data_IF_363088230000
#
_entry.id   IF_363088230000
#
_cell.length_a   1.000
_cell.length_b   1.000
_cell.length_c   1.000
_cell.angle_alpha   90.00
_cell.angle_beta   90.00
_cell.angle_gamma   90.00
#
_symmetry.space_group_name_H-M   'P 1'
#
loop_
_entity.id
_entity.type
_entity.pdbx_description
1 polymer ?
#
# COMPACT_ATOMS: atom_id res chain seq x y z
N UNK A 1 -4.17 -31.88 -76.47
CA UNK A 1 -4.58 -33.07 -75.17
C UNK A 1 -4.35 -33.16 -73.71
N UNK A 2 -4.99 -33.58 -73.09
CA UNK A 2 -5.01 -33.26 -71.51
C UNK A 2 -4.28 -33.95 -70.65
N UNK A 3 -4.48 -33.62 -69.13
CA UNK A 3 -3.95 -34.25 -68.20
C UNK A 3 -3.00 -34.38 -67.63
N UNK A 4 -2.18 -34.08 -66.55
CA UNK A 4 -0.93 -34.50 -65.65
C UNK A 4 -1.07 -33.66 -64.73
N UNK A 5 -2.43 -33.39 -63.80
CA UNK A 5 -2.07 -33.13 -62.37
C UNK A 5 -1.07 -33.99 -61.54
N UNK A 6 -0.25 -33.33 -60.18
CA UNK A 6 -0.02 -33.71 -59.46
C UNK A 6 0.52 -32.06 -58.20
N UNK A 7 -1.19 -32.06 -57.33
CA UNK A 7 -0.44 -31.34 -55.92
C UNK A 7 -0.17 -32.52 -55.56
N UNK A 8 1.31 -32.14 -55.16
CA UNK A 8 1.69 -33.96 -54.48
C UNK A 8 2.47 -33.34 -52.88
N UNK A 9 2.33 -31.81 -52.70
CA UNK A 9 3.81 -31.45 -52.06
C UNK A 9 2.80 -31.59 -50.53
N UNK A 10 1.52 -30.97 -50.58
CA UNK A 10 0.72 -30.55 -49.36
C UNK A 10 0.58 -32.22 -48.68
N UNK A 11 0.22 -32.98 -49.29
CA UNK A 11 -0.91 -34.67 -49.42
C UNK A 11 0.05 -35.48 -48.44
N UNK A 12 1.69 -35.03 -49.72
CA UNK A 12 2.93 -36.20 -48.78
C UNK A 12 3.13 -35.68 -47.64
N UNK A 13 3.27 -34.37 -47.37
CA UNK A 13 3.98 -33.67 -45.96
C UNK A 13 3.72 -33.99 -44.93
N UNK A 14 2.41 -34.22 -44.74
CA UNK A 14 1.16 -34.71 -43.72
C UNK A 14 1.55 -36.29 -43.42
N UNK A 15 1.62 -37.07 -44.64
CA UNK A 15 1.86 -38.01 -44.46
C UNK A 15 3.30 -39.16 -43.81
N UNK A 16 4.32 -37.80 -43.95
CA UNK A 16 5.23 -38.05 -43.21
C UNK A 16 5.29 -37.73 -41.81
N UNK A 17 4.99 -37.11 -41.54
CA UNK A 17 4.64 -36.33 -40.19
C UNK A 17 3.42 -37.27 -39.53
N UNK A 18 2.18 -37.77 -40.08
CA UNK A 18 1.34 -38.66 -39.29
C UNK A 18 2.06 -40.18 -38.87
N UNK A 19 2.49 -40.43 -40.16
CA UNK A 19 3.46 -42.03 -40.13
C UNK A 19 4.56 -41.99 -38.90
N UNK A 20 5.58 -40.60 -38.65
CA UNK A 20 6.40 -40.71 -37.80
C UNK A 20 5.36 -40.39 -36.21
N UNK A 21 4.72 -39.83 -35.86
CA UNK A 21 3.54 -40.18 -34.92
C UNK A 21 3.21 -41.86 -34.62
N UNK A 22 2.46 -41.88 -35.86
CA UNK A 22 2.45 -43.24 -35.65
C UNK A 22 3.55 -44.12 -34.97
N UNK A 23 4.91 -44.22 -35.51
CA UNK A 23 5.45 -44.87 -35.17
C UNK A 23 6.65 -44.71 -33.79
N UNK A 24 6.21 -43.62 -33.15
CA UNK A 24 6.69 -43.02 -31.94
C UNK A 24 5.79 -43.02 -30.49
N UNK A 25 4.09 -43.34 -31.24
CA UNK A 25 2.77 -43.95 -30.32
C UNK A 25 2.83 -45.42 -30.05
N UNK A 26 3.61 -46.14 -30.89
CA UNK A 26 3.64 -47.14 -30.69
C UNK A 26 4.92 -48.14 -29.46
N UNK A 27 5.39 -47.00 -29.07
CA UNK A 27 6.49 -46.65 -27.78
C UNK A 27 5.53 -46.05 -26.43
N UNK A 28 4.09 -45.52 -26.53
CA UNK A 28 4.08 -44.74 -25.47
C UNK A 28 3.56 -45.87 -24.56
N UNK A 29 3.53 -45.28 -23.37
CA UNK A 29 3.18 -45.64 -22.23
C UNK A 29 1.78 -45.63 -21.91
N UNK A 30 0.92 -47.28 -21.28
CA UNK A 30 -0.44 -46.93 -21.18
C UNK A 30 -0.93 -46.02 -20.37
N UNK A 31 -1.96 -45.08 -20.89
CA UNK A 31 -2.81 -43.92 -20.15
C UNK A 31 -2.01 -42.20 -20.45
N UNK A 32 -1.33 -42.24 -21.37
CA UNK A 32 -0.81 -41.17 -22.03
C UNK A 32 -2.05 -40.32 -22.40
N UNK A 33 -1.66 -38.88 -22.30
CA UNK A 33 -2.60 -38.19 -22.47
C UNK A 33 -1.91 -37.14 -23.76
N UNK A 34 -0.52 -37.25 -23.56
CA UNK A 34 -0.32 -35.97 -24.62
C UNK A 34 1.44 -36.33 -24.94
N UNK A 35 1.63 -36.23 -26.26
CA UNK A 35 3.23 -36.62 -26.66
C UNK A 35 3.16 -35.31 -27.26
N UNK A 36 4.80 -34.86 -27.58
CA UNK A 36 5.26 -33.69 -27.87
C UNK A 36 6.41 -34.84 -28.34
N UNK A 37 6.90 -33.78 -29.74
CA UNK A 37 8.25 -34.40 -30.04
C UNK A 37 8.81 -33.54 -30.73
N UNK A 38 9.87 -32.98 -30.67
CA UNK A 38 10.59 -32.13 -30.94
C UNK A 38 11.99 -32.53 -32.08
N UNK A 39 12.14 -31.98 -33.35
CA UNK A 39 12.67 -32.72 -33.55
C UNK A 39 13.74 -31.32 -34.61
N UNK A 40 14.78 -31.09 -34.36
CA UNK A 40 15.95 -30.62 -35.60
C UNK A 40 17.28 -31.07 -35.93
N UNK A 41 17.68 -30.74 -37.09
CA UNK A 41 18.32 -31.31 -37.53
C UNK A 41 20.00 -32.54 -36.77
N UNK A 42 20.12 -31.45 -35.55
CA UNK A 42 21.15 -31.86 -34.60
C UNK A 42 20.95 -32.89 -33.59
N UNK A 43 19.13 -32.50 -33.31
CA UNK A 43 18.83 -33.56 -31.70
C UNK A 43 17.56 -33.85 -31.86
N UNK A 44 17.35 -34.75 -31.99
CA UNK A 44 15.69 -35.34 -31.78
C UNK A 44 15.52 -35.54 -30.21
N UNK A 45 14.41 -35.12 -29.48
CA UNK A 45 13.62 -34.81 -28.45
C UNK A 45 12.49 -35.64 -28.50
N UNK A 46 11.97 -36.73 -27.38
CA UNK A 46 10.28 -37.61 -27.52
C UNK A 46 10.22 -37.14 -26.54
N UNK A 47 9.23 -36.67 -25.80
CA UNK A 47 8.42 -36.49 -24.32
C UNK A 47 6.72 -36.97 -24.44
N UNK A 48 6.78 -37.73 -23.40
CA UNK A 48 4.95 -38.24 -23.64
C UNK A 48 4.89 -37.84 -21.95
N UNK A 49 3.61 -37.18 -21.72
CA UNK A 49 2.74 -37.36 -20.61
C UNK A 49 2.07 -38.05 -20.98
N UNK A 50 2.27 -38.93 -19.18
CA UNK A 50 1.29 -40.29 -18.63
C UNK A 50 1.20 -39.66 -17.58
N UNK A 51 0.04 -40.47 -17.10
CA UNK A 51 -0.48 -39.74 -15.43
C UNK A 51 0.22 -38.23 -14.83
N UNK A 52 0.09 -37.04 -15.59
CA UNK A 52 0.67 -35.96 -15.06
C UNK A 52 1.29 -35.72 -15.12
N UNK A 53 3.05 -37.10 -15.38
CA UNK A 53 4.06 -36.66 -15.39
C UNK A 53 4.60 -36.97 -16.91
N UNK A 54 5.83 -36.22 -17.11
CA UNK A 54 6.38 -36.54 -18.23
C UNK A 54 8.01 -37.21 -18.05
N UNK A 55 7.83 -37.96 -19.21
CA UNK A 55 8.57 -39.01 -19.39
C UNK A 55 9.33 -38.91 -20.73
N UNK A 56 10.73 -39.05 -20.94
CA UNK A 56 11.28 -39.18 -22.09
C UNK A 56 11.10 -40.23 -22.23
N UNK A 57 10.82 -40.51 -24.15
CA UNK A 57 10.87 -41.60 -24.72
C UNK A 57 12.52 -42.06 -25.33
N UNK A 58 12.51 -42.62 -25.80
CA UNK A 58 13.67 -42.96 -26.83
C UNK A 58 13.62 -43.15 -28.22
N UNK A 59 14.14 -42.17 -29.22
CA UNK A 59 13.44 -42.21 -30.72
C UNK A 59 13.79 -43.10 -31.11
N UNK A 60 13.05 -43.34 -31.86
CA UNK A 60 12.88 -44.74 -32.71
C UNK A 60 13.78 -44.18 -33.89
N UNK A 61 14.94 -44.67 -34.53
CA UNK A 61 15.79 -44.80 -35.61
C UNK A 61 14.55 -44.73 -37.11
N UNK A 62 13.25 -44.86 -37.26
CA UNK A 62 12.75 -45.14 -38.61
C UNK A 62 11.52 -43.40 -38.25
N UNK A 63 11.45 -43.16 -36.92
CA UNK A 63 10.92 -41.78 -36.64
C UNK A 63 11.80 -40.48 -37.19
N UNK A 64 12.94 -40.41 -36.98
CA UNK A 64 13.90 -39.74 -36.75
C UNK A 64 14.17 -39.76 -38.65
N UNK A 65 14.47 -41.03 -39.46
CA UNK A 65 14.69 -40.83 -40.61
C UNK A 65 12.98 -40.18 -41.10
N UNK A 66 12.26 -40.63 -40.67
CA UNK A 66 10.83 -39.78 -41.91
C UNK A 66 10.73 -38.39 -41.77
N UNK A 67 11.44 -38.25 -39.99
CA UNK A 67 11.29 -36.70 -39.80
C UNK A 67 12.50 -35.94 -40.85
N UNK A 68 13.43 -36.41 -41.16
CA UNK A 68 14.33 -36.09 -41.79
C UNK A 68 14.41 -35.90 -43.15
N UNK A 69 13.75 -36.89 -43.45
CA UNK A 69 12.72 -36.59 -44.95
C UNK A 69 12.08 -35.08 -45.28
N UNK A 70 11.38 -35.53 -44.27
CA UNK A 70 10.26 -34.32 -44.20
C UNK A 70 10.92 -32.72 -43.97
N UNK A 71 12.24 -32.64 -43.63
CA UNK A 71 13.21 -31.72 -43.79
C UNK A 71 13.48 -31.94 -44.81
N UNK A 72 14.07 -32.47 -45.39
CA UNK A 72 14.87 -32.56 -46.88
C UNK A 72 13.87 -31.78 -47.49
N UNK A 73 12.74 -32.05 -47.45
CA UNK A 73 11.47 -31.66 -48.54
C UNK A 73 11.04 -30.82 -48.51
N UNK A 74 10.95 -30.59 -47.34
CA UNK A 74 10.59 -28.77 -46.75
C UNK A 74 11.60 -28.25 -47.34
N UNK A 75 13.02 -28.12 -47.47
CA UNK A 75 14.06 -27.39 -47.24
C UNK A 75 14.32 -27.23 -48.96
N UNK A 76 13.54 -28.40 -49.55
CA UNK A 76 13.52 -28.39 -51.15
C UNK A 76 12.53 -27.70 -51.34
N UNK A 77 11.45 -27.60 -50.99
CA UNK A 77 10.58 -26.88 -51.21
C UNK A 77 10.54 -25.13 -50.66
N UNK A 78 11.36 -24.84 -50.36
CA UNK A 78 12.03 -23.61 -49.89
C UNK A 78 11.86 -23.22 -48.39
N UNK A 79 11.70 -24.06 -47.65
CA UNK A 79 11.37 -23.44 -46.18
C UNK A 79 12.61 -23.67 -45.68
N UNK A 80 12.29 -22.15 -44.32
CA UNK A 80 13.80 -22.47 -43.51
C UNK A 80 13.76 -22.11 -42.13
N UNK A 81 12.78 -22.83 -41.84
CA UNK A 81 12.45 -23.90 -40.18
C UNK A 81 13.75 -24.67 -39.95
N UNK A 82 13.85 -24.45 -38.12
CA UNK A 82 15.07 -24.74 -37.81
C UNK A 82 14.96 -26.44 -36.88
N UNK A 83 13.81 -25.80 -36.18
CA UNK A 83 13.16 -26.77 -35.17
C UNK A 83 11.63 -26.98 -35.76
N UNK A 84 11.00 -28.12 -35.56
CA UNK A 84 10.28 -28.63 -35.74
C UNK A 84 9.47 -29.36 -34.40
N UNK A 85 8.12 -28.76 -34.09
CA UNK A 85 7.30 -29.09 -32.58
C UNK A 85 6.41 -29.63 -33.07
N UNK A 86 5.53 -31.34 -33.16
CA UNK A 86 4.37 -31.84 -33.27
C UNK A 86 4.27 -32.15 -31.55
N UNK A 87 2.79 -32.11 -31.27
CA UNK A 87 2.05 -32.15 -30.79
C UNK A 87 1.09 -33.23 -31.10
N UNK A 88 0.41 -34.72 -30.24
CA UNK A 88 -0.22 -35.47 -30.64
C UNK A 88 -1.23 -35.29 -29.08
N UNK A 89 -2.34 -35.04 -29.39
CA UNK A 89 -3.27 -35.41 -28.13
C UNK A 89 -3.95 -36.94 -28.15
N UNK A 90 -4.23 -37.29 -26.85
CA UNK A 90 -5.06 -38.52 -26.52
C UNK A 90 -6.25 -38.94 -27.59
N UNK A 91 -6.70 -37.71 -27.75
CA UNK A 91 -8.08 -37.67 -28.06
C UNK A 91 -7.72 -37.47 -30.02
N UNK A 92 -6.60 -37.63 -30.73
CA UNK A 92 -6.43 -37.86 -31.95
C UNK A 92 -5.87 -36.55 -32.79
N UNK A 93 -5.98 -35.53 -31.77
CA UNK A 93 -5.51 -33.61 -32.34
C UNK A 93 -4.32 -33.80 -31.79
N UNK A 94 -3.76 -33.30 -34.21
CA UNK A 94 -2.10 -32.70 -34.18
C UNK A 94 -1.97 -31.81 -34.06
N UNK A 95 -1.24 -31.33 -33.78
CA UNK A 95 -0.68 -29.85 -34.05
C UNK A 95 0.92 -29.72 -34.04
N UNK A 96 1.21 -28.92 -35.40
CA UNK A 96 2.88 -28.98 -35.61
C UNK A 96 2.96 -27.28 -35.80
N UNK A 97 4.27 -27.20 -35.19
CA UNK A 97 4.61 -25.59 -35.45
C UNK A 97 6.35 -26.03 -35.74
N UNK A 98 6.28 -24.98 -37.05
CA UNK A 98 7.99 -24.73 -37.48
C UNK A 98 8.27 -23.33 -37.05
N UNK A 99 10.03 -23.80 -36.88
CA UNK A 99 10.25 -22.18 -35.84
C UNK A 99 11.63 -22.40 -36.57
N UNK A 100 11.61 -20.81 -37.17
CA UNK A 100 12.65 -20.58 -38.34
C UNK A 100 14.22 -20.04 -37.53
N UNK A 101 14.24 -20.20 -36.02
CA UNK A 101 15.48 -20.06 -35.51
C UNK A 101 15.89 -19.02 -34.94
N UNK A 102 15.00 -18.32 -35.48
CA UNK A 102 15.19 -16.54 -35.40
C UNK A 102 14.34 -16.01 -33.49
N UNK A 103 16.13 -16.52 -32.75
CA UNK A 103 15.66 -16.58 -30.76
C UNK A 103 14.90 -17.21 -30.18
N UNK A 104 15.60 -18.24 -29.70
CA UNK A 104 14.72 -18.47 -28.38
C UNK A 104 14.07 -17.68 -27.41
N UNK A 105 12.83 -17.94 -27.22
CA UNK A 105 12.25 -16.94 -26.82
C UNK A 105 12.56 -17.22 -25.61
N UNK A 106 13.12 -15.81 -25.06
CA UNK A 106 13.17 -15.22 -23.78
C UNK A 106 12.23 -15.38 -23.04
N UNK A 107 12.26 -16.28 -21.97
CA UNK A 107 11.15 -15.68 -20.75
C UNK A 107 11.35 -14.78 -19.87
N UNK A 108 12.36 -13.97 -20.70
CA UNK A 108 12.93 -12.60 -19.85
C UNK A 108 12.07 -11.46 -20.41
N UNK A 109 11.82 -11.50 -21.45
CA UNK A 109 10.67 -10.37 -22.11
C UNK A 109 9.33 -10.06 -21.06
N UNK A 110 8.97 -11.23 -21.01
CA UNK A 110 7.46 -10.78 -20.52
C UNK A 110 7.92 -10.28 -18.88
N UNK A 111 8.80 -11.45 -18.96
CA UNK A 111 8.89 -10.71 -17.41
C UNK A 111 9.73 -9.65 -16.90
N UNK A 112 10.34 -8.88 -17.95
CA UNK A 112 10.84 -7.42 -17.54
C UNK A 112 9.93 -6.49 -17.75
N UNK A 113 8.78 -6.69 -18.82
CA UNK A 113 7.84 -5.94 -18.83
C UNK A 113 6.94 -5.60 -17.60
N UNK A 114 6.92 -7.43 -17.19
CA UNK A 114 6.23 -7.08 -16.18
C UNK A 114 6.62 -6.60 -15.12
N UNK A 115 7.78 -6.72 -14.56
CA UNK A 115 8.62 -6.23 -13.96
C UNK A 115 8.76 -4.45 -14.09
N UNK A 116 8.85 -4.31 -15.34
CA UNK A 116 8.20 -2.84 -15.70
C UNK A 116 7.24 -2.15 -15.22
N UNK A 117 5.77 -3.28 -15.40
CA UNK A 117 4.66 -2.20 -15.02
C UNK A 117 4.93 -2.86 -13.36
N UNK A 118 5.13 -3.62 -12.50
CA UNK A 118 5.41 -3.57 -11.03
C UNK A 118 6.12 -2.60 -10.52
N UNK A 119 7.23 -2.57 -11.02
CA UNK A 119 7.72 -0.71 -10.95
C UNK A 119 7.44 0.36 -10.82
N UNK A 120 6.77 0.76 -12.45
CA UNK A 120 5.87 1.72 -12.26
C UNK A 120 4.22 1.90 -11.81
N UNK A 121 4.28 0.59 -11.35
CA UNK A 121 2.47 0.66 -9.84
C UNK A 121 2.97 0.70 -9.28
N UNK A 122 4.56 0.06 -8.09
CA UNK A 122 4.90 0.57 -6.71
C UNK A 122 5.21 2.09 -6.76
N UNK A 123 5.47 2.49 -8.19
CA UNK A 123 6.13 4.06 -8.07
C UNK A 123 5.23 4.75 -7.69
N UNK A 124 4.36 4.38 -8.68
CA UNK A 124 2.98 5.50 -8.62
C UNK A 124 2.08 4.73 -7.21
N UNK A 125 1.94 3.98 -6.34
CA UNK A 125 1.65 3.78 -5.72
C UNK A 125 2.14 4.39 -4.45
N UNK A 126 3.69 4.52 -4.23
CA UNK A 126 4.09 5.10 -3.76
C UNK A 126 4.11 6.73 -3.98
N UNK A 127 4.12 7.68 -4.66
CA UNK A 127 3.81 8.93 -5.51
C UNK A 127 1.96 8.76 -4.85
N UNK A 128 1.26 8.01 -4.69
CA UNK A 128 -0.33 8.65 -4.42
C UNK A 128 -0.10 8.21 -2.81
N UNK A 129 1.12 7.82 -2.41
CA UNK A 129 0.79 7.49 -0.96
C UNK A 129 1.41 8.67 -0.71
N UNK A 130 3.07 9.10 -0.73
CA UNK A 130 3.50 10.23 -0.22
C UNK A 130 2.57 11.38 -0.21
N UNK A 131 1.64 11.70 -1.71
CA UNK A 131 0.59 12.81 -1.89
C UNK A 131 -0.53 13.09 -1.47
N UNK A 132 -0.91 11.71 -0.81
CA UNK A 132 -2.10 11.68 -0.32
C UNK A 132 -1.92 11.34 1.60
N UNK A 133 -0.66 11.15 1.74
CA UNK A 133 -0.34 11.37 3.36
C UNK A 133 0.10 12.63 3.53
N UNK A 134 0.40 13.41 2.57
CA UNK A 134 0.87 15.02 2.50
C UNK A 134 -0.76 15.68 2.43
N UNK A 135 -1.89 15.05 2.23
CA UNK A 135 -3.33 15.48 2.02
C UNK A 135 -4.32 15.26 3.23
N UNK A 136 -3.27 14.58 3.91
CA UNK A 136 -4.46 14.01 5.63
C UNK A 136 -4.85 15.16 5.91
N UNK A 137 -5.21 16.72 5.55
CA UNK A 137 -5.66 17.77 6.55
C UNK A 137 -7.09 17.73 5.15
N UNK A 138 -8.31 17.03 5.32
CA UNK A 138 -9.28 17.37 5.24
C UNK A 138 -9.20 19.26 4.95
N UNK A 139 -10.08 19.97 4.03
CA UNK A 139 -9.96 21.50 3.35
C UNK A 139 -10.71 21.90 4.73
N UNK A 140 -10.34 22.38 5.76
CA UNK A 140 -10.81 23.43 6.54
C UNK A 140 -11.34 24.45 5.63
N UNK A 141 -12.47 24.69 5.42
CA UNK A 141 -12.94 25.55 4.99
C UNK A 141 -12.04 27.10 5.60
N UNK A 142 -11.61 27.62 4.34
CA UNK A 142 -10.81 29.05 4.87
C UNK A 142 -10.92 29.81 5.80
N UNK A 143 -11.09 29.19 7.15
CA UNK A 143 -11.52 30.03 8.38
C UNK A 143 -11.29 31.77 8.22
N UNK A 144 -11.75 32.18 7.44
CA UNK A 144 -11.46 34.02 7.46
C UNK A 144 -11.18 34.21 8.62
N UNK A 145 -10.18 34.46 8.86
CA UNK A 145 -9.46 34.86 10.45
C UNK A 145 -10.18 35.50 10.98
N UNK A 146 -11.27 35.76 11.38
CA UNK A 146 -12.13 37.22 12.29
C UNK A 146 -11.18 37.05 13.20
N UNK A 147 -11.14 38.28 13.08
CA UNK A 147 -10.30 38.73 14.62
C UNK A 147 -11.19 37.95 15.95
N UNK A 148 -10.41 37.38 17.01
CA UNK A 148 -11.23 36.69 17.74
C UNK A 148 -12.03 37.67 18.41
N UNK A 149 -13.11 37.41 19.09
CA UNK A 149 -13.71 38.36 19.84
C UNK A 149 -13.14 38.82 20.97
N UNK A 150 -13.32 40.37 21.44
CA UNK A 150 -12.71 40.73 22.12
C UNK A 150 -12.56 40.42 23.77
N UNK A 151 -13.86 39.95 23.53
CA UNK A 151 -13.91 38.76 25.40
C UNK A 151 -13.04 37.76 25.12
N UNK A 152 -13.26 37.46 24.05
CA UNK A 152 -12.27 35.82 23.92
C UNK A 152 -10.66 36.19 24.44
N UNK A 153 -10.22 37.28 23.67
CA UNK A 153 -8.92 37.90 23.77
C UNK A 153 -8.46 38.19 25.36
N UNK A 154 -10.32 38.49 25.95
CA UNK A 154 -9.62 39.25 27.45
C UNK A 154 -9.53 37.48 28.33
N UNK A 155 -10.29 36.84 28.33
CA UNK A 155 -10.39 35.54 28.94
C UNK A 155 -9.21 34.82 28.50
N UNK A 156 -8.54 34.90 27.35
CA UNK A 156 -7.16 34.11 27.40
C UNK A 156 -6.00 35.22 28.24
N UNK A 157 -5.93 36.74 28.17
CA UNK A 157 -5.32 36.90 28.92
C UNK A 157 -5.33 36.89 30.37
N UNK A 158 -6.56 36.50 30.80
CA UNK A 158 -6.58 35.98 32.23
C UNK A 158 -6.10 34.68 32.48
N UNK A 159 -6.27 33.83 31.51
CA UNK A 159 -5.63 32.82 31.25
C UNK A 159 -4.11 32.75 31.67
N UNK A 160 -3.45 33.63 30.89
CA UNK A 160 -1.95 33.45 31.11
C UNK A 160 -1.54 33.88 32.18
N UNK A 161 -2.19 34.95 33.04
CA UNK A 161 -2.25 35.38 34.65
C UNK A 161 -2.07 34.17 35.90
N UNK A 162 -3.62 33.58 35.27
CA UNK A 162 -3.64 32.44 35.96
C UNK A 162 -2.70 31.44 36.26
N UNK A 163 -2.53 30.78 34.61
CA UNK A 163 -1.27 29.80 34.99
C UNK A 163 -0.11 30.26 34.98
N UNK A 164 0.44 31.75 35.06
CA UNK A 164 1.41 32.04 35.12
C UNK A 164 1.21 32.25 37.00
N UNK A 165 0.50 32.54 37.38
CA UNK A 165 0.64 32.48 39.20
C UNK A 165 0.54 31.10 39.62
N UNK A 166 -0.17 29.77 39.20
CA UNK A 166 -0.10 28.48 39.02
C UNK A 166 1.41 27.83 39.46
N UNK A 167 2.23 28.53 38.05
CA UNK A 167 3.01 28.34 37.95
C UNK A 167 4.28 28.43 39.13
N UNK A 168 3.90 29.82 39.54
CA UNK A 168 4.87 30.62 40.44
C UNK A 168 4.67 30.29 41.70
N UNK A 169 3.38 29.21 42.45
CA UNK A 169 2.98 28.79 43.32
C UNK A 169 2.00 29.90 43.66
N UNK A 170 1.96 30.90 43.15
CA UNK A 170 0.91 32.43 43.93
C UNK A 170 -0.70 31.91 44.39
N UNK A 171 -0.71 31.16 45.23
CA UNK A 171 -2.15 31.44 45.19
C UNK A 171 -2.66 32.11 45.75
N UNK A 172 -2.04 33.44 45.77
CA UNK A 172 -3.04 34.88 46.45
C UNK A 172 -3.24 35.60 45.25
N UNK A 173 -2.59 35.62 43.99
CA UNK A 173 -2.67 35.91 42.80
C UNK A 173 -3.92 34.96 42.24
N UNK A 174 -3.86 34.02 42.58
CA UNK A 174 -4.91 32.74 42.01
C UNK A 174 -6.18 33.08 42.30
N UNK A 175 -6.60 33.91 43.82
CA UNK A 175 -7.91 33.99 44.78
C UNK A 175 -8.13 35.08 44.28
N UNK A 176 -7.21 36.05 43.57
CA UNK A 176 -7.61 37.43 42.75
C UNK A 176 -8.24 37.27 41.53
N UNK A 177 -8.04 36.26 40.79
CA UNK A 177 -8.24 35.91 39.69
C UNK A 177 -9.56 35.50 39.51
N UNK A 178 -9.66 34.59 41.02
CA UNK A 178 -10.96 33.72 40.75
C UNK A 178 -12.03 34.86 41.29
N UNK A 179 -13.49 34.19 41.03
CA UNK A 179 -14.51 34.69 40.90
C UNK A 179 -14.97 34.88 42.33
N UNK A 180 -16.01 35.54 42.88
CA UNK A 180 -16.60 35.38 43.94
C UNK A 180 -17.33 34.60 45.03
N UNK A 181 -17.72 33.45 43.83
CA UNK A 181 -18.42 32.15 44.08
C UNK A 181 -17.63 30.95 43.19
N UNK A 182 -16.24 31.05 43.37
CA UNK A 182 -15.91 29.69 42.73
C UNK A 182 -16.42 28.52 43.40
N UNK A 183 -16.35 27.13 42.23
CA UNK A 183 -16.51 25.65 42.23
C UNK A 183 -15.45 25.25 43.18
N UNK A 184 -16.22 24.03 43.95
CA UNK A 184 -15.44 23.75 45.28
C UNK A 184 -13.80 23.15 44.44
N UNK A 185 -14.10 22.18 43.20
CA UNK A 185 -12.61 22.04 42.54
C UNK A 185 -11.98 23.11 42.70
N UNK A 186 -12.32 24.54 41.73
CA UNK A 186 -11.50 25.81 42.23
C UNK A 186 -10.59 25.71 43.26
N UNK A 187 -11.66 25.77 44.38
CA UNK A 187 -11.17 26.26 45.65
C UNK A 187 -10.03 25.53 46.19
N UNK A 188 -10.54 23.93 46.05
CA UNK A 188 -9.37 22.68 46.35
C UNK A 188 -8.23 23.06 45.54
N UNK A 189 -8.29 23.33 44.57
CA UNK A 189 -7.11 23.71 43.20
C UNK A 189 -6.07 24.59 44.09
N UNK A 190 -6.62 25.70 44.31
CA UNK A 190 -6.23 27.09 44.80
C UNK A 190 -5.23 26.69 45.74
N UNK A 191 -6.12 26.02 46.82
CA UNK A 191 -5.40 25.78 48.26
C UNK A 191 -4.28 24.86 48.28
N UNK A 192 -4.75 23.36 47.16
CA UNK A 192 -3.67 22.37 47.13
C UNK A 192 -2.40 23.30 46.43
N UNK A 193 -2.20 24.35 45.53
CA UNK A 193 -0.98 25.03 44.79
C UNK A 193 -1.24 25.92 46.08
N UNK A 194 -1.79 26.57 47.48
CA UNK A 194 -1.16 27.16 48.76
C UNK A 194 0.15 26.20 49.44
N UNK A 195 -0.40 24.91 49.19
CA UNK A 195 0.31 24.12 50.25
C UNK A 195 1.38 23.76 50.01
N UNK A 196 0.93 22.91 48.75
CA UNK A 196 2.71 22.54 47.90
C UNK A 196 3.05 23.11 46.85
N UNK A 197 2.62 24.08 46.09
CA UNK A 197 3.22 25.02 45.24
C UNK A 197 2.61 24.01 43.95
N UNK A 198 3.73 24.26 42.51
CA UNK A 198 3.62 23.49 41.35
C UNK A 198 4.67 22.42 41.74
N UNK A 199 4.21 20.90 41.73
CA UNK A 199 5.23 19.89 41.80
C UNK A 199 5.56 19.04 40.55
N UNK A 200 4.20 19.17 39.79
CA UNK A 200 3.96 18.23 38.99
C UNK A 200 4.17 18.30 37.23
N UNK A 201 4.01 19.77 37.69
CA UNK A 201 4.35 20.47 35.79
C UNK A 201 3.99 21.90 35.74
N UNK A 202 4.76 22.68 35.08
CA UNK A 202 4.63 23.88 34.72
C UNK A 202 3.80 24.36 33.24
N UNK A 203 2.34 25.15 33.53
CA UNK A 203 1.45 25.03 32.49
C UNK A 203 1.59 26.19 31.46
N UNK A 204 1.52 26.23 30.42
CA UNK A 204 2.00 26.80 29.31
C UNK A 204 0.26 26.89 28.29
N UNK A 205 -0.56 28.03 28.27
CA UNK A 205 -1.38 28.18 27.67
C UNK A 205 -0.95 28.74 25.62
N UNK A 206 -1.46 28.42 25.18
CA UNK A 206 -1.05 28.10 23.81
C UNK A 206 -2.05 28.46 22.64
N UNK A 207 -3.15 28.52 22.73
CA UNK A 207 -4.36 28.58 22.31
C UNK A 207 -5.60 27.94 22.82
N UNK A 208 -6.70 29.12 22.74
CA UNK A 208 -7.87 28.88 22.63
C UNK A 208 -8.80 28.05 21.21
N UNK A 209 -9.31 26.83 21.84
CA UNK A 209 -9.69 26.24 20.86
C UNK A 209 -11.51 26.06 20.80
N UNK A 210 -11.73 26.63 22.12
CA UNK A 210 -13.43 26.73 21.58
C UNK A 210 -12.96 27.92 22.49
N UNK A 211 -14.68 28.69 22.27
CA UNK A 211 -15.35 29.95 23.17
C UNK A 211 -16.61 29.71 22.70
N UNK A 212 -17.32 29.99 24.18
CA UNK A 212 -18.46 30.24 24.06
C UNK A 212 -18.89 31.54 24.96
N UNK A 213 -19.86 32.46 24.54
CA UNK A 213 -20.11 33.77 25.83
C UNK A 213 -21.36 34.06 25.49
N UNK A 214 -22.07 33.79 26.96
CA UNK A 214 -23.88 34.13 27.29
C UNK A 214 -24.39 35.30 27.75
N UNK A 215 -22.80 36.34 27.87
CA UNK A 215 -22.99 37.85 28.43
C UNK A 215 -22.99 37.21 30.06
N UNK A 216 -23.26 37.00 30.92
CA UNK A 216 -23.01 36.57 32.31
C UNK A 216 -21.54 35.73 32.25
N UNK A 217 -21.65 35.22 31.36
CA UNK A 217 -20.47 33.78 31.84
C UNK A 217 -20.11 33.37 30.32
N UNK A 218 -18.56 33.30 30.31
CA UNK A 218 -17.43 32.75 29.47
C UNK A 218 -17.43 31.35 29.93
N UNK A 219 -17.11 30.06 28.81
CA UNK A 219 -16.77 29.60 28.93
C UNK A 219 -15.40 29.40 27.44
N UNK A 220 -14.65 28.32 27.84
CA UNK A 220 -13.22 28.59 27.27
C UNK A 220 -12.91 27.14 26.92
N UNK A 221 -12.48 26.59 26.07
CA UNK A 221 -11.43 25.14 26.00
C UNK A 221 -10.12 26.13 25.27
N UNK A 222 -8.88 25.56 26.53
CA UNK A 222 -7.76 25.93 25.96
C UNK A 222 -6.76 25.19 25.74
N UNK A 223 -6.01 25.41 24.64
CA UNK A 223 -4.73 24.08 24.49
C UNK A 223 -3.68 24.78 25.01
N UNK A 224 -2.96 23.83 26.20
CA UNK A 224 -2.16 23.85 27.39
C UNK A 224 -0.78 23.04 26.80
N UNK A 225 -0.02 23.27 26.70
CA UNK A 225 1.69 22.64 26.97
C UNK A 225 1.86 22.82 28.57
N UNK A 226 2.48 21.65 28.80
CA UNK A 226 3.01 20.85 29.70
C UNK A 226 4.42 20.73 30.32
N UNK A 227 5.33 21.80 30.69
CA UNK A 227 6.75 21.34 31.27
C UNK A 227 7.00 20.45 32.30
N UNK A 228 6.96 18.68 32.19
CA UNK A 228 7.57 18.40 33.38
C UNK A 228 8.18 18.15 34.24
N UNK A 229 7.73 18.41 35.69
CA UNK A 229 8.85 18.51 36.76
C UNK A 229 8.94 16.75 37.73
N UNK A 230 7.70 16.35 37.04
CA UNK A 230 7.77 14.90 37.82
C UNK A 230 8.22 13.75 36.67
N UNK A 231 8.51 12.63 37.44
CA UNK A 231 8.67 11.64 36.21
C UNK A 231 7.39 10.79 36.11
N UNK A 232 6.39 11.10 36.41
CA UNK A 232 5.21 10.86 36.18
C UNK A 232 4.82 11.82 34.79
N UNK A 233 4.66 13.11 35.13
CA UNK A 233 3.99 14.00 33.81
C UNK A 233 4.73 14.12 33.14
N UNK A 234 6.24 13.50 32.76
CA UNK A 234 7.07 13.39 32.04
C UNK A 234 6.56 12.72 30.72
N UNK A 235 6.18 10.96 31.50
CA UNK A 235 5.66 9.96 30.65
C UNK A 235 4.16 10.62 29.80
N UNK A 236 3.06 11.15 30.47
CA UNK A 236 2.30 11.86 30.19
C UNK A 236 2.42 12.90 28.80
N UNK A 237 3.32 13.77 29.34
CA UNK A 237 3.67 14.62 27.76
C UNK A 237 4.43 13.78 27.14
N UNK A 238 5.28 12.86 27.12
CA UNK A 238 5.82 12.37 25.95
C UNK A 238 4.57 10.82 25.16
N UNK A 239 3.94 10.83 25.71
CA UNK A 239 2.56 9.83 25.01
C UNK A 239 2.02 11.35 24.72
N UNK A 240 1.63 12.24 24.96
CA UNK A 240 0.80 13.42 24.57
C UNK A 240 1.53 13.70 23.10
N UNK A 241 2.50 13.88 23.00
CA UNK A 241 3.54 13.91 21.94
C UNK A 241 3.30 13.32 21.08
N UNK A 242 2.63 12.06 20.97
CA UNK A 242 2.44 11.31 20.11
C UNK A 242 1.48 11.87 18.70
N UNK A 243 0.52 12.69 19.77
CA UNK A 243 -0.54 13.22 19.11
C UNK A 243 -0.80 14.82 19.52
N UNK A 244 0.28 15.74 19.54
CA UNK A 244 0.65 17.36 18.69
C UNK A 244 0.96 17.28 20.27
N UNK A 245 1.16 16.99 21.55
CA UNK A 245 1.41 17.71 22.56
C UNK A 245 0.60 18.56 23.01
N UNK A 246 -0.45 18.89 23.03
CA UNK A 246 -1.05 19.82 23.81
C UNK A 246 -2.06 18.79 24.83
N UNK A 247 -2.58 19.47 26.02
CA UNK A 247 -3.43 18.98 26.93
C UNK A 247 -4.55 19.94 26.60
N UNK A 248 -5.85 19.45 27.16
CA UNK A 248 -7.22 20.49 27.09
C UNK A 248 -7.57 20.52 28.26
N UNK A 249 -7.43 22.05 28.68
CA UNK A 249 -8.25 22.19 29.88
C UNK A 249 -10.00 23.23 29.65
N UNK A 250 -10.85 22.95 30.70
CA UNK A 250 -11.94 23.89 30.27
C UNK A 250 -12.09 24.92 31.53
N UNK A 251 -12.40 25.99 30.81
CA UNK A 251 -12.00 26.92 32.05
C UNK A 251 -13.33 27.75 31.70
N UNK A 252 -14.23 28.04 33.01
CA UNK A 252 -15.42 29.11 32.76
C UNK A 252 -15.29 30.48 33.78
N UNK A 253 -15.89 31.28 33.92
CA UNK A 253 -15.29 32.90 33.72
C UNK A 253 -16.79 33.56 34.02
N UNK A 254 -16.68 34.07 35.26
CA UNK A 254 -18.07 35.13 35.65
C UNK A 254 -17.38 36.47 34.85
N UNK A 255 -18.27 37.70 34.58
CA UNK A 255 -18.42 38.85 34.20
C UNK A 255 -18.33 39.38 35.85
N UNK A 256 -17.18 40.13 36.47
CA UNK A 256 -18.02 40.55 37.47
C UNK A 256 -17.58 41.88 37.89
N UNK A 257 -18.28 42.98 37.52
CA UNK A 257 -18.26 44.33 37.23
C UNK A 257 -17.29 44.84 36.10
N UNK A 258 -17.35 44.20 34.60
CA UNK A 258 -16.78 44.30 33.66
C UNK A 258 -15.18 43.53 33.79
N UNK A 259 -15.01 42.59 34.51
CA UNK A 259 -13.85 42.39 34.77
C UNK A 259 -14.44 40.72 35.03
N UNK A 260 -13.53 39.97 33.73
CA UNK A 260 -13.51 38.25 33.99
C UNK A 260 -12.96 37.57 35.07
N UNK A 261 -13.49 36.54 35.56
CA UNK A 261 -13.01 35.99 36.85
C UNK A 261 -13.35 34.60 36.74
N UNK A 262 -12.14 33.79 37.28
CA UNK A 262 -12.01 32.44 36.72
C UNK A 262 -13.04 31.88 38.28
N UNK A 263 -14.07 31.38 37.49
CA UNK A 263 -15.20 30.59 38.23
C UNK A 263 -14.73 28.65 38.51
N UNK A 264 -14.39 27.94 37.12
CA UNK A 264 -14.64 26.85 37.74
C UNK A 264 -13.33 26.41 36.87
N UNK A 265 -12.50 25.05 36.89
CA UNK A 265 -11.49 24.58 35.71
C UNK A 265 -11.23 22.98 35.96
N UNK A 266 -11.57 22.72 34.69
CA UNK A 266 -11.25 21.24 34.51
C UNK A 266 -10.08 20.62 33.70
N UNK A 267 -9.61 19.99 34.03
CA UNK A 267 -7.99 18.92 33.39
C UNK A 267 -8.58 17.84 33.09
#
# INVERSE_FOLDING_TARGET
MNAGAIGGGAVDDRGLVEQAVALVLGEAPPGWTRLNIAFDAASSEVTVTADGRVVQLPVSPQAVEVLSEYHRQAVFNGSSWRRLSIGCGSDGTLSMRKDDGARGVSRRWPQRVLAAITVSCLAAAAVVFAVGWRRSEPPRLGVLAVPPPARAKAAFAVLEEWYAAEDHGDAARMRELSCAHPTQSLSDWINTIAYYGQDQGLVFPDALTQFRDDGAAVWVKVAVRIRPIDDRMKREVEEAQAHGGFFFETVTFSDEGGTLKVCDGQR
#
